data_IF_442989913316
#
_entry.id   IF_442989913316
#
_cell.length_a   1.000
_cell.length_b   1.000
_cell.length_c   1.000
_cell.angle_alpha   90.00
_cell.angle_beta   90.00
_cell.angle_gamma   90.00
#
_symmetry.space_group_name_H-M   'P 1'
#
loop_
_entity.id
_entity.type
_entity.pdbx_description
1 polymer ?
#
# COMPACT_ATOMS: atom_id res chain seq x y z
N UNK A 1 26.61 4.85 -4.62
CA UNK A 1 27.00 5.73 -4.05
C UNK A 1 26.84 6.62 -3.09
N UNK A 2 26.88 6.52 -2.19
CA UNK A 2 26.12 6.57 -0.70
C UNK A 2 25.89 8.32 -1.26
N UNK A 3 24.86 9.16 -0.54
CA UNK A 3 25.47 10.32 -0.88
C UNK A 3 25.04 10.62 1.10
N UNK A 4 25.56 11.56 1.30
CA UNK A 4 25.92 11.44 2.92
C UNK A 4 25.11 12.80 3.19
N UNK A 5 23.89 12.62 4.08
CA UNK A 5 23.11 14.19 4.32
C UNK A 5 23.97 14.53 5.16
N UNK A 6 24.82 15.22 5.72
CA UNK A 6 25.08 16.61 6.92
C UNK A 6 23.98 16.84 7.26
N UNK A 7 24.09 16.65 8.77
CA UNK A 7 23.07 17.79 10.04
C UNK A 7 23.73 18.92 9.42
N UNK A 8 22.63 19.75 8.86
CA UNK A 8 22.68 21.13 8.96
C UNK A 8 23.20 21.75 10.64
N UNK A 9 24.13 22.31 10.90
CA UNK A 9 24.68 22.77 12.20
C UNK A 9 24.33 23.93 12.11
N UNK A 10 23.39 24.40 12.77
CA UNK A 10 22.87 25.73 13.07
C UNK A 10 23.74 26.23 14.22
N UNK A 11 24.87 27.07 14.19
CA UNK A 11 25.53 27.45 15.72
C UNK A 11 25.01 28.80 15.65
N UNK A 12 23.82 28.84 16.57
CA UNK A 12 23.94 30.87 16.72
C UNK A 12 24.17 31.17 17.85
N UNK A 13 25.74 31.85 17.96
CA UNK A 13 26.23 32.55 18.63
C UNK A 13 25.42 33.78 19.45
N UNK A 14 24.71 34.05 20.06
CA UNK A 14 23.93 35.01 21.37
C UNK A 14 24.89 35.73 22.36
N UNK A 15 25.87 36.89 21.62
CA UNK A 15 26.85 37.32 22.22
C UNK A 15 25.95 38.35 23.12
N UNK A 16 25.71 37.61 24.31
CA UNK A 16 24.91 39.08 25.66
C UNK A 16 26.00 39.18 26.15
N UNK A 17 26.27 41.25 26.36
CA UNK A 17 26.85 41.33 26.88
C UNK A 17 27.14 41.65 28.53
N UNK A 18 27.83 41.28 29.02
CA UNK A 18 27.58 40.98 30.69
C UNK A 18 28.05 42.62 31.30
N UNK A 19 27.41 43.30 31.79
CA UNK A 19 27.75 44.15 32.48
C UNK A 19 28.78 44.52 34.08
N UNK A 20 29.12 43.80 34.49
CA UNK A 20 30.07 43.36 35.24
C UNK A 20 30.91 42.13 35.43
N UNK A 21 32.07 42.57 34.99
CA UNK A 21 33.14 41.47 34.71
C UNK A 21 32.80 40.15 36.10
N UNK A 22 33.31 38.93 35.13
CA UNK A 22 33.58 37.89 35.13
C UNK A 22 33.09 36.42 34.06
N UNK A 23 34.14 35.98 33.33
CA UNK A 23 33.27 35.58 31.84
C UNK A 23 33.12 34.05 32.60
N UNK A 24 31.77 33.45 33.06
CA UNK A 24 31.50 32.09 33.12
C UNK A 24 31.18 31.65 31.75
N UNK A 25 31.92 31.12 31.73
CA UNK A 25 31.40 29.86 30.36
C UNK A 25 30.06 29.19 30.79
N UNK A 26 28.98 29.30 30.51
CA UNK A 26 28.13 28.46 30.39
C UNK A 26 28.16 27.25 29.22
N UNK A 27 28.13 26.73 29.39
CA UNK A 27 27.83 25.41 28.16
C UNK A 27 26.64 25.09 27.76
N UNK A 28 26.47 25.23 27.10
CA UNK A 28 25.07 25.22 25.81
C UNK A 28 24.95 23.75 25.48
N UNK A 29 23.90 23.33 26.47
CA UNK A 29 23.59 21.98 26.40
C UNK A 29 22.84 21.89 25.34
N UNK A 30 23.39 20.91 24.81
CA UNK A 30 22.82 20.79 22.90
C UNK A 30 21.44 19.82 23.57
N UNK A 31 20.20 20.53 22.88
CA UNK A 31 19.00 19.78 23.01
C UNK A 31 19.30 19.80 21.78
N UNK A 32 19.06 18.62 21.45
CA UNK A 32 18.82 17.30 20.74
C UNK A 32 17.19 17.33 20.61
N UNK A 33 16.75 18.00 20.08
CA UNK A 33 15.26 17.56 19.84
C UNK A 33 15.24 16.35 18.64
N UNK A 34 14.36 15.49 19.35
CA UNK A 34 14.43 13.91 18.17
C UNK A 34 13.61 14.43 16.81
N UNK A 35 14.80 14.61 15.76
CA UNK A 35 14.04 14.53 14.38
C UNK A 35 13.33 13.04 14.55
N UNK A 36 11.64 13.29 14.20
CA UNK A 36 11.03 12.28 13.97
C UNK A 36 11.51 12.30 12.52
N UNK A 37 11.84 11.05 12.71
CA UNK A 37 12.13 10.35 10.71
C UNK A 37 11.03 10.43 10.39
N UNK A 38 10.26 11.50 9.58
CA UNK A 38 8.88 10.63 8.74
C UNK A 38 9.18 9.67 7.95
N UNK A 39 8.83 8.96 8.09
CA UNK A 39 9.11 7.72 7.16
C UNK A 39 7.94 8.37 5.76
N UNK A 40 8.81 8.13 4.68
CA UNK A 40 8.12 8.70 3.50
C UNK A 40 6.72 8.11 2.87
N UNK A 41 5.42 8.91 3.41
CA UNK A 41 4.21 8.15 2.99
C UNK A 41 4.50 7.56 1.42
N UNK A 42 3.85 6.28 1.96
CA UNK A 42 3.36 5.69 0.26
C UNK A 42 2.39 5.56 0.43
N UNK A 43 1.50 5.65 -1.22
CA UNK A 43 0.62 5.66 -1.22
C UNK A 43 0.21 4.87 -2.61
N UNK A 44 -0.95 4.16 -2.51
CA UNK A 44 -1.34 2.45 -3.04
C UNK A 44 -2.64 3.20 -4.02
N UNK A 45 -2.67 3.09 -5.15
CA UNK A 45 -3.65 3.78 -5.89
C UNK A 45 -4.57 2.32 -6.20
N UNK A 46 -6.18 2.85 -6.35
CA UNK A 46 -6.81 1.85 -6.85
C UNK A 46 -6.11 0.74 -8.05
N UNK A 47 -6.16 -0.47 -7.93
CA UNK A 47 -5.57 -1.27 -8.81
C UNK A 47 -7.50 -1.77 -9.56
N UNK A 48 -8.31 -1.28 -9.31
CA UNK A 48 -9.48 -1.91 -9.53
C UNK A 48 -10.77 -0.40 -10.10
N UNK A 49 -11.25 -0.34 -10.91
CA UNK A 49 -12.51 0.69 -10.66
C UNK A 49 -13.47 0.07 -10.27
N UNK A 50 -14.08 0.73 -9.17
CA UNK A 50 -15.71 0.11 -8.18
C UNK A 50 -15.71 0.92 -7.58
N UNK A 51 -16.71 0.12 -6.14
CA UNK A 51 -16.88 0.83 -5.12
C UNK A 51 -16.06 0.09 -3.91
N UNK A 52 -15.76 1.31 -3.14
CA UNK A 52 -14.77 0.63 -2.09
C UNK A 52 -15.87 0.21 -1.13
N UNK A 53 -15.22 -0.81 -0.18
CA UNK A 53 -15.92 -1.09 0.64
C UNK A 53 -14.80 -1.83 1.76
N UNK A 54 -15.30 -1.22 2.90
CA UNK A 54 -14.49 -1.63 4.63
C UNK A 54 -14.26 -3.43 4.35
N UNK A 55 -13.12 -3.65 4.80
CA UNK A 55 -12.36 -5.52 4.36
C UNK A 55 -13.63 -5.68 5.93
N UNK A 56 -14.11 -5.41 6.79
CA UNK A 56 -15.31 -5.90 8.11
C UNK A 56 -16.33 -6.26 7.34
N UNK A 57 -16.51 -5.35 6.12
CA UNK A 57 -18.32 -5.80 5.72
C UNK A 57 -17.81 -6.82 4.06
N UNK A 58 -16.89 -7.48 4.34
CA UNK A 58 -16.74 -8.34 3.19
C UNK A 58 -17.31 -9.68 3.62
N UNK A 59 -17.87 -10.59 2.78
CA UNK A 59 -18.18 -11.91 3.43
C UNK A 59 -17.13 -12.74 3.80
N UNK A 60 -16.40 -12.95 3.67
CA UNK A 60 -14.99 -13.50 4.18
C UNK A 60 -14.52 -13.33 5.32
N UNK A 61 -14.52 -14.44 6.33
CA UNK A 61 -14.38 -14.41 7.77
C UNK A 61 -12.54 -13.59 7.91
N UNK A 62 -11.99 -14.27 7.07
CA UNK A 62 -10.70 -14.20 7.01
C UNK A 62 -10.11 -12.44 6.52
N UNK A 63 -10.60 -12.20 5.78
CA UNK A 63 -10.29 -10.56 5.25
C UNK A 63 -10.99 -10.25 5.76
N UNK A 64 -12.28 -10.23 6.45
CA UNK A 64 -12.97 -9.22 7.34
C UNK A 64 -12.14 -9.12 9.05
N UNK A 65 -12.03 -10.26 9.39
CA UNK A 65 -10.90 -10.06 10.54
C UNK A 65 -9.58 -8.85 10.83
N UNK A 66 -9.17 -8.39 9.17
CA UNK A 66 -7.96 -8.33 9.13
C UNK A 66 -6.72 -9.21 9.50
N UNK A 67 -7.08 -10.48 9.87
CA UNK A 67 -5.76 -11.05 9.76
C UNK A 67 -4.49 -11.54 8.71
N UNK A 68 -4.96 -11.30 7.69
CA UNK A 68 -3.78 -10.97 6.77
C UNK A 68 -3.28 -9.79 6.41
N UNK A 69 -3.35 -8.77 7.15
CA UNK A 69 -3.23 -7.42 6.99
C UNK A 69 -4.33 -6.18 6.59
N UNK A 70 -4.28 -5.20 6.93
CA UNK A 70 -4.79 -4.15 6.69
C UNK A 70 -4.84 -3.71 4.83
N UNK A 71 -6.00 -3.19 4.55
CA UNK A 71 -6.58 -2.55 3.38
C UNK A 71 -7.72 -2.57 3.34
N UNK A 72 -8.55 -2.34 1.96
CA UNK A 72 -10.21 -2.43 1.29
C UNK A 72 -10.48 -3.37 0.64
N UNK A 73 -11.75 -3.60 0.10
CA UNK A 73 -12.07 -4.17 -0.36
C UNK A 73 -12.29 -3.00 -1.50
N UNK A 74 -12.50 -3.72 -2.80
CA UNK A 74 -13.41 -2.92 -4.29
C UNK A 74 -14.41 -3.64 -4.56
N UNK A 75 -15.91 -3.45 -4.62
CA UNK A 75 -17.20 -4.02 -5.70
C UNK A 75 -16.72 -3.59 -6.97
N UNK A 76 -16.32 -4.48 -8.05
CA UNK A 76 -15.56 -4.29 -9.33
C UNK A 76 -16.56 -4.03 -10.25
N UNK A 77 -16.39 -2.85 -11.05
CA UNK A 77 -17.53 -2.69 -12.14
C UNK A 77 -17.05 -2.90 -13.32
N UNK A 78 -15.37 -3.39 -13.73
CA UNK A 78 -15.08 -3.42 -14.89
C UNK A 78 -13.64 -4.61 -14.45
N UNK A 79 -13.39 -5.91 -15.01
CA UNK A 79 -12.73 -7.09 -15.00
C UNK A 79 -11.59 -6.90 -15.22
N UNK A 80 -10.91 -5.35 -14.86
CA UNK A 80 -9.43 -5.56 -15.01
C UNK A 80 -8.57 -5.17 -13.98
N UNK A 81 -7.10 -5.77 -13.62
CA UNK A 81 -6.26 -5.09 -12.18
C UNK A 81 -5.33 -5.19 -12.70
N UNK A 82 -4.67 -3.36 -12.07
CA UNK A 82 -3.60 -3.18 -12.57
C UNK A 82 -3.02 -2.70 -11.80
N UNK A 83 -1.55 -2.61 -11.62
CA UNK A 83 -0.20 -2.39 -10.38
C UNK A 83 -1.02 -1.11 -10.17
N UNK A 84 -0.55 -1.22 -8.72
CA UNK A 84 -1.60 0.04 -7.80
C UNK A 84 -0.04 0.69 -7.15
N UNK A 85 1.19 0.64 -7.63
CA UNK A 85 2.28 0.68 -7.40
C UNK A 85 3.65 0.55 -8.14
N UNK A 86 4.47 1.29 -8.40
CA UNK A 86 6.16 0.41 -9.62
C UNK A 86 6.47 -0.50 -8.14
N UNK A 87 6.68 -2.16 -9.15
CA UNK A 87 7.46 -3.20 -8.13
C UNK A 87 7.47 -4.35 -9.07
N UNK A 88 7.23 -5.40 -7.85
CA UNK A 88 7.22 -6.94 -8.74
C UNK A 88 6.93 -7.54 -7.86
N UNK A 89 6.23 -8.48 -9.33
CA UNK A 89 5.22 -9.67 -8.84
C UNK A 89 5.84 -10.66 -7.80
N UNK A 90 5.92 -10.87 -6.82
CA UNK A 90 6.35 -11.84 -6.10
C UNK A 90 5.40 -13.16 -6.14
N UNK A 91 3.94 -12.90 -6.62
CA UNK A 91 3.37 -13.88 -6.30
C UNK A 91 2.07 -14.12 -7.10
N UNK A 92 1.97 -15.34 -7.98
CA UNK A 92 0.74 -15.34 -9.07
C UNK A 92 0.68 -16.40 -9.12
N UNK A 93 -1.01 -16.72 -7.90
CA UNK A 93 -1.45 -17.81 -8.24
C UNK A 93 -2.09 -18.73 -10.00
N UNK A 94 -1.62 -20.26 -9.53
CA UNK A 94 -1.72 -20.79 -10.77
C UNK A 94 -3.29 -20.44 -11.41
N UNK A 95 -4.30 -20.69 -10.47
CA UNK A 95 -5.96 -20.04 -11.04
C UNK A 95 -6.09 -18.21 -11.34
N UNK A 96 -5.16 -17.52 -11.58
CA UNK A 96 -4.73 -16.59 -11.49
C UNK A 96 -5.89 -15.45 -11.02
N UNK A 97 -6.70 -16.35 -9.63
CA UNK A 97 -7.26 -15.39 -8.98
C UNK A 97 -6.81 -14.43 -7.40
N UNK A 98 -5.35 -14.69 -8.06
CA UNK A 98 -5.17 -13.85 -6.66
C UNK A 98 -3.71 -13.69 -7.28
N UNK A 99 -2.97 -11.60 -6.90
CA UNK A 99 -1.43 -11.76 -7.14
C UNK A 99 -1.54 -11.18 -5.95
N UNK A 100 0.37 -10.98 -5.82
CA UNK A 100 0.96 -10.61 -5.45
C UNK A 100 2.21 -9.48 -5.41
N UNK A 101 2.14 -8.31 -5.59
CA UNK A 101 3.14 -7.55 -5.77
C UNK A 101 3.97 -6.32 -4.44
N UNK A 102 5.53 -7.10 -4.70
CA UNK A 102 6.27 -5.72 -3.72
C UNK A 102 6.65 -4.64 -4.58
N UNK A 103 6.22 -3.53 -3.49
CA UNK A 103 6.61 -2.29 -4.37
C UNK A 103 8.19 -1.98 -4.13
N UNK A 104 8.24 -0.90 -4.91
CA UNK A 104 9.98 -1.05 -4.92
C UNK A 104 10.03 0.55 -3.54
N UNK A 105 9.07 0.83 -2.92
CA UNK A 105 9.20 1.26 -1.53
C UNK A 105 8.61 0.22 -0.41
N UNK A 106 8.68 -0.74 -0.33
CA UNK A 106 8.79 -2.10 0.53
C UNK A 106 7.11 -2.44 0.78
N UNK A 107 6.01 -2.25 0.47
CA UNK A 107 4.99 -2.58 0.74
C UNK A 107 4.68 -3.95 -0.07
N UNK A 108 4.08 -4.81 1.23
CA UNK A 108 3.36 -6.13 0.05
C UNK A 108 2.24 -6.08 -0.01
N UNK A 109 1.75 -6.05 -1.41
CA UNK A 109 0.21 -6.03 -1.79
C UNK A 109 -0.40 -7.15 -2.28
N UNK A 110 -1.42 -7.66 -1.90
CA UNK A 110 -2.20 -9.08 -1.96
C UNK A 110 -3.38 -8.23 -2.46
N UNK A 111 -3.85 -8.78 -3.90
CA UNK A 111 -5.12 -8.84 -4.63
C UNK A 111 -5.61 -9.93 -4.90
N UNK A 112 -6.83 -10.12 -3.89
CA UNK A 112 -7.57 -11.64 -4.13
C UNK A 112 -8.66 -11.22 -5.10
N UNK A 113 -8.75 -11.47 -6.19
CA UNK A 113 -10.37 -11.33 -7.21
C UNK A 113 -11.35 -12.45 -6.54
N UNK A 114 -12.35 -11.62 -5.96
CA UNK A 114 -13.65 -12.49 -5.66
C UNK A 114 -13.28 -13.41 -4.11
N UNK A 115 -14.54 -14.14 -3.71
CA UNK A 115 -14.59 -14.81 -3.02
C UNK A 115 -14.78 -16.39 -3.08
N UNK A 116 -13.60 -17.19 -2.67
CA UNK A 116 -13.85 -18.47 -3.11
C UNK A 116 -13.43 -19.03 -4.73
N UNK A 117 -13.06 -18.10 -5.35
CA UNK A 117 -12.97 -17.89 -7.13
C UNK A 117 -11.38 -19.12 -7.39
N UNK A 118 -10.84 -19.18 -6.51
CA UNK A 118 -10.11 -20.67 -6.21
C UNK A 118 -10.72 -22.14 -7.08
N UNK A 119 -12.13 -21.69 -6.72
CA UNK A 119 -12.85 -23.30 -6.88
C UNK A 119 -13.13 -23.19 -8.15
N UNK A 120 -12.89 -21.63 -8.87
CA UNK A 120 -13.21 -21.81 -10.34
C UNK A 120 -12.06 -22.36 -11.54
N UNK A 121 -10.39 -22.95 -11.04
CA UNK A 121 -9.46 -23.47 -11.63
C UNK A 121 -8.84 -22.40 -12.61
N UNK A 122 -9.37 -21.23 -12.67
CA UNK A 122 -8.98 -20.49 -13.74
C UNK A 122 -9.76 -19.95 -14.40
N UNK A 123 -11.14 -20.31 -14.69
CA UNK A 123 -11.94 -20.41 -15.61
C UNK A 123 -12.71 -18.63 -15.41
N UNK A 124 -11.87 -17.78 -16.24
CA UNK A 124 -12.75 -16.60 -16.62
C UNK A 124 -11.55 -15.54 -15.90
N UNK A 125 -10.17 -16.06 -15.96
CA UNK A 125 -9.65 -15.54 -15.22
C UNK A 125 -8.24 -15.53 -16.43
N UNK A 126 -7.29 -14.39 -16.83
CA UNK A 126 -6.61 -14.12 -17.33
C UNK A 126 -4.92 -13.31 -16.86
N UNK A 127 -3.82 -13.93 -17.00
CA UNK A 127 -3.06 -13.29 -16.50
C UNK A 127 -1.95 -12.59 -17.79
N UNK A 128 -1.75 -11.05 -17.13
CA UNK A 128 -0.59 -10.58 -18.35
C UNK A 128 0.95 -10.11 -18.18
N UNK A 129 1.03 -10.52 -16.70
CA UNK A 129 2.12 -11.28 -16.08
C UNK A 129 2.62 -12.52 -15.59
N UNK A 130 3.61 -12.38 -15.41
CA UNK A 130 4.33 -13.42 -14.42
C UNK A 130 4.93 -13.39 -12.83
N UNK A 131 5.18 -14.38 -12.41
CA UNK A 131 5.73 -14.13 -11.18
C UNK A 131 7.08 -13.61 -11.62
N UNK A 132 7.85 -12.56 -10.65
CA UNK A 132 9.05 -11.86 -11.28
C UNK A 132 9.21 -10.79 -12.42
N UNK A 133 8.07 -10.34 -12.89
CA UNK A 133 7.99 -9.21 -13.59
C UNK A 133 7.99 -8.52 -13.13
N UNK A 134 8.83 -7.30 -13.49
CA UNK A 134 8.68 -6.05 -12.61
C UNK A 134 7.40 -5.25 -13.41
N UNK A 135 6.94 -4.74 -13.01
CA UNK A 135 5.89 -3.60 -13.28
C UNK A 135 5.48 -2.14 -12.65
N UNK A 136 5.41 -1.45 -13.89
CA UNK A 136 4.75 -0.24 -13.47
C UNK A 136 3.97 0.66 -12.84
N UNK A 137 3.06 1.16 -12.15
CA UNK A 137 1.73 1.79 -11.80
C UNK A 137 0.63 1.76 -12.63
N UNK A 138 -0.10 1.35 -12.58
CA UNK A 138 -1.42 1.49 -13.81
C UNK A 138 -1.23 0.87 -14.73
N UNK A 139 0.23 -0.38 -15.06
CA UNK A 139 0.00 -1.61 -15.94
C UNK A 139 -0.74 -3.01 -15.63
N UNK A 140 -1.33 -3.27 -16.70
CA UNK A 140 -2.62 -4.48 -16.96
C UNK A 140 -1.70 -5.54 -16.17
N UNK A 141 -2.41 -6.32 -15.28
CA UNK A 141 -1.65 -7.52 -14.07
C UNK A 141 -2.67 -8.53 -14.90
N UNK A 142 -3.99 -8.65 -14.71
CA UNK A 142 -4.86 -9.78 -14.64
C UNK A 142 -6.40 -8.79 -15.47
N UNK A 143 -6.76 -10.02 -15.79
CA UNK A 143 -8.14 -9.35 -16.41
C UNK A 143 -9.20 -10.67 -15.97
N UNK A 144 -10.47 -10.60 -15.88
CA UNK A 144 -11.47 -11.44 -15.45
C UNK A 144 -12.70 -11.19 -15.60
N UNK A 145 -13.59 -12.13 -15.66
CA UNK A 145 -15.02 -12.37 -16.01
C UNK A 145 -15.56 -12.11 -14.81
N UNK A 146 -16.55 -10.74 -14.58
CA UNK A 146 -16.84 -10.57 -13.43
C UNK A 146 -18.52 -10.95 -13.56
N UNK A 147 -19.15 -11.44 -15.13
CA UNK A 147 -20.83 -12.01 -15.25
C UNK A 147 -20.30 -13.45 -15.20
N UNK A 148 -19.08 -13.91 -15.45
CA UNK A 148 -18.79 -15.41 -15.48
C UNK A 148 -19.12 -16.25 -14.03
N UNK A 149 -18.13 -15.19 -12.92
CA UNK A 149 -17.72 -15.21 -11.96
C UNK A 149 -18.77 -15.34 -10.76
N UNK A 150 -20.24 -14.68 -10.89
CA UNK A 150 -21.61 -14.01 -10.43
C UNK A 150 -22.01 -15.09 -10.99
N UNK A 151 -21.99 -15.52 -12.45
CA UNK A 151 -23.11 -16.88 -12.31
C UNK A 151 -22.38 -18.03 -12.09
N UNK A 152 -21.54 -18.38 -11.61
CA UNK A 152 -20.75 -19.66 -11.44
C UNK A 152 -21.31 -19.22 -9.30
N UNK A 153 -21.77 -18.44 -8.87
CA UNK A 153 -22.06 -17.77 -7.89
C UNK A 153 -21.08 -17.15 -6.54
N UNK A 154 -20.14 -16.91 -7.13
CA UNK A 154 -19.21 -16.36 -6.75
C UNK A 154 -19.23 -14.82 -6.29
N UNK A 155 -19.21 -14.08 -4.74
CA UNK A 155 -18.50 -13.09 -5.01
C UNK A 155 -17.25 -12.70 -5.46
N UNK A 156 -17.82 -11.35 -5.99
CA UNK A 156 -16.83 -9.98 -6.95
C UNK A 156 -15.87 -9.55 -6.16
N UNK A 157 -16.11 -9.05 -5.32
CA UNK A 157 -15.73 -8.27 -4.02
C UNK A 157 -14.16 -8.84 -3.96
N UNK A 158 -12.86 -7.85 -4.21
CA UNK A 158 -11.72 -8.24 -4.21
C UNK A 158 -11.18 -6.94 -3.19
N UNK A 159 -10.70 -7.74 -2.25
CA UNK A 159 -9.49 -7.23 -1.03
C UNK A 159 -8.43 -7.16 -1.93
N UNK A 160 -7.71 -5.67 -1.31
CA UNK A 160 -6.35 -5.31 -1.43
C UNK A 160 -5.97 -5.23 0.03
N UNK A 161 -4.75 -5.80 0.01
CA UNK A 161 -4.60 -5.54 1.88
C UNK A 161 -2.84 -5.50 1.54
N UNK A 162 -2.47 -4.84 2.47
CA UNK A 162 -1.41 -4.67 2.45
C UNK A 162 -0.58 -5.82 3.71
N UNK A 163 -0.02 -6.54 3.34
CA UNK A 163 0.10 -8.04 3.81
C UNK A 163 1.08 -7.88 5.10
N UNK A 164 2.44 -6.92 4.82
CA UNK A 164 3.18 -6.59 5.87
C UNK A 164 3.04 -5.61 6.97
N UNK A 165 1.82 -4.95 7.69
CA UNK A 165 0.88 -4.12 7.80
C UNK A 165 1.70 -3.68 8.94
N UNK A 166 2.19 -4.78 9.72
CA UNK A 166 3.36 -4.76 10.98
C UNK A 166 4.35 -4.00 10.48
N UNK A 167 5.13 -3.31 9.55
CA UNK A 167 6.11 -2.73 9.14
C UNK A 167 5.96 -1.56 8.67
N UNK A 168 4.34 -1.03 9.44
CA UNK A 168 3.98 0.50 8.99
C UNK A 168 3.27 0.94 10.27
N UNK A 169 3.47 2.02 10.53
CA UNK A 169 2.63 2.86 11.84
C UNK A 169 1.29 2.99 11.49
N UNK A 170 0.62 2.67 10.04
CA UNK A 170 -0.76 3.00 10.04
C UNK A 170 -0.66 2.76 8.32
N UNK A 171 -1.83 1.83 8.18
CA UNK A 171 -2.61 1.84 7.00
C UNK A 171 -3.78 2.53 6.68
N UNK A 172 -4.40 3.38 6.12
CA UNK A 172 -5.11 3.52 6.19
C UNK A 172 -6.15 4.05 4.54
N UNK A 173 -7.24 4.02 5.01
CA UNK A 173 -8.23 4.00 3.47
C UNK A 173 -8.63 5.30 3.16
N UNK A 174 -7.81 5.91 1.81
CA UNK A 174 -8.20 7.41 1.48
C UNK A 174 -9.51 7.58 0.57
N UNK A 175 -9.89 5.98 0.13
CA UNK A 175 -11.05 6.52 -0.46
C UNK A 175 -12.48 5.48 0.31
N UNK A 176 -13.47 6.27 0.03
CA UNK A 176 -14.77 5.37 0.57
C UNK A 176 -16.33 5.12 -0.43
N UNK A 177 -16.07 5.58 -1.59
CA UNK A 177 -16.98 5.68 -2.76
C UNK A 177 -16.73 4.70 -3.82
N UNK A 178 -17.27 5.76 -4.98
CA UNK A 178 -16.42 4.71 -6.20
C UNK A 178 -15.41 5.92 -6.82
N UNK A 179 -14.52 4.63 -7.39
CA UNK A 179 -13.02 4.78 -7.23
C UNK A 179 -12.87 4.41 -8.99
N UNK A 180 -11.80 4.97 -9.83
CA UNK A 180 -11.42 4.74 -10.66
C UNK A 180 -9.69 4.29 -10.60
N UNK A 181 -9.07 3.16 -11.85
CA UNK A 181 -7.91 2.96 -12.14
C UNK A 181 -7.21 3.65 -11.93
N UNK A 182 -6.32 3.98 -11.13
CA UNK A 182 -5.25 5.19 -10.39
C UNK A 182 -5.46 6.23 -9.58
N UNK A 183 -6.88 6.10 -9.04
CA UNK A 183 -7.31 7.29 -7.59
C UNK A 183 -6.57 6.64 -6.63
N UNK A 184 -5.72 7.57 -5.57
CA UNK A 184 -5.44 6.96 -3.91
C UNK A 184 -6.15 6.23 -3.75
N UNK A 185 -6.02 5.14 -3.03
CA UNK A 185 -7.06 3.94 -2.43
C UNK A 185 -6.34 4.14 -0.63
N UNK A 186 -5.17 4.04 -0.57
CA UNK A 186 -4.62 3.39 0.66
C UNK A 186 -3.28 4.27 0.89
N UNK A 187 -2.64 4.46 2.16
CA UNK A 187 -1.72 5.49 2.27
C UNK A 187 -1.25 4.78 3.64
#
# INVERSE_FOLDING_TARGET
SLHDALPILLTQFTKIPTLYGGAQEVAAEEISLPVEEIAPEQVITAPLSGKVVALEDTPDAVFASGAMGQGVAIEPSVGEVVAPADGVIRLLFPTNHAIGLATDDGAEILIHVGMDTVALEGEGFMAHVTQGSKVKAGQLLLSFDIDAIKKAGYPVTTPIIVTNTADYKTVEALADGDVKLGDDLLK
#
